data_IF_750871487601
#
_entry.id   IF_750871487601
#
_cell.length_a   1.000
_cell.length_b   1.000
_cell.length_c   1.000
_cell.angle_alpha   90.00
_cell.angle_beta   90.00
_cell.angle_gamma   90.00
#
_symmetry.space_group_name_H-M   'P 1'
#
loop_
_entity.id
_entity.type
_entity.pdbx_description
1 polymer ?
#
# COMPACT_ATOMS: atom_id res chain seq x y z
N UNK A 1 -14.67 -22.63 9.85
CA UNK A 1 -15.88 -22.01 10.65
C UNK A 1 -15.06 -20.63 11.06
N UNK A 2 -15.51 -19.85 10.96
CA UNK A 2 -15.29 -18.63 11.86
C UNK A 2 -15.27 -18.52 13.08
N UNK A 3 -13.69 -17.60 13.74
CA UNK A 3 -13.87 -17.66 15.23
C UNK A 3 -14.98 -17.16 15.62
N UNK A 4 -15.52 -17.62 16.86
CA UNK A 4 -16.41 -17.49 17.63
C UNK A 4 -16.14 -15.39 17.90
N UNK A 5 -17.35 -14.88 18.95
CA UNK A 5 -16.68 -13.81 19.60
C UNK A 5 -15.47 -13.55 21.03
N UNK A 6 -16.26 -15.08 21.32
CA UNK A 6 -15.22 -14.83 22.82
C UNK A 6 -13.78 -15.73 22.40
N UNK A 7 -13.75 -16.11 20.94
CA UNK A 7 -12.16 -16.02 20.94
C UNK A 7 -11.51 -15.47 20.05
N UNK A 8 -11.99 -14.15 20.15
CA UNK A 8 -11.15 -13.14 19.46
C UNK A 8 -10.76 -11.59 20.27
N UNK A 9 -9.63 -11.56 19.94
CA UNK A 9 -9.24 -10.03 20.76
C UNK A 9 -8.89 -8.87 19.88
N UNK A 10 -9.27 -7.59 20.03
CA UNK A 10 -8.90 -6.33 19.24
C UNK A 10 -7.40 -6.47 18.56
N UNK A 11 -7.58 -5.95 17.83
CA UNK A 11 -6.21 -5.87 16.47
C UNK A 11 -5.68 -4.75 17.31
N UNK A 12 -4.31 -5.19 17.62
CA UNK A 12 -2.99 -4.47 17.89
C UNK A 12 -1.92 -4.33 17.72
N UNK A 13 -1.31 -5.35 17.12
CA UNK A 13 -0.39 -5.44 16.87
C UNK A 13 -0.29 -5.05 14.93
N UNK A 14 0.62 -4.11 14.50
CA UNK A 14 0.88 -3.94 12.82
C UNK A 14 1.36 -5.12 12.11
N UNK A 15 0.79 -5.62 11.18
CA UNK A 15 1.04 -6.14 9.86
C UNK A 15 2.19 -4.96 8.98
N UNK A 16 3.58 -5.39 8.98
CA UNK A 16 3.69 -3.80 7.87
C UNK A 16 3.61 -4.39 6.33
N UNK A 17 3.42 -3.51 5.94
CA UNK A 17 3.31 -3.86 4.29
C UNK A 17 4.80 -3.44 3.33
N UNK A 18 5.77 -2.61 4.06
CA UNK A 18 6.67 -2.17 3.43
C UNK A 18 6.42 -1.08 2.95
N UNK A 19 5.06 -0.52 2.67
CA UNK A 19 4.77 0.94 2.11
C UNK A 19 4.27 1.71 2.60
N UNK A 20 5.43 3.05 2.27
CA UNK A 20 5.27 4.19 3.16
C UNK A 20 3.98 4.67 3.43
N UNK A 21 3.21 4.70 2.21
CA UNK A 21 2.04 5.47 1.99
C UNK A 21 0.81 4.74 2.61
N UNK A 22 0.84 3.56 3.02
CA UNK A 22 -0.12 2.37 3.86
C UNK A 22 0.33 1.91 4.88
N UNK A 23 1.77 1.92 5.61
CA UNK A 23 2.16 2.08 6.83
C UNK A 23 1.93 2.83 7.48
N UNK A 24 1.95 4.57 7.10
CA UNK A 24 1.86 5.67 7.59
C UNK A 24 0.28 6.18 7.74
N UNK A 25 -0.62 5.51 6.59
CA UNK A 25 -1.87 6.78 6.80
C UNK A 25 -2.91 5.33 7.16
N UNK A 26 -3.01 4.02 6.33
CA UNK A 26 -4.00 3.44 6.37
C UNK A 26 -3.30 2.01 7.08
N UNK A 27 -2.62 1.90 8.15
CA UNK A 27 -2.03 0.93 8.49
C UNK A 27 -2.74 -0.52 8.84
N UNK A 28 -2.42 -1.57 8.60
CA UNK A 28 -2.75 -2.77 8.58
C UNK A 28 -2.65 -3.61 10.11
N UNK A 29 -3.54 -4.38 10.50
CA UNK A 29 -2.97 -4.81 11.54
C UNK A 29 -3.16 -6.22 11.32
N UNK A 30 -2.59 -7.32 12.56
CA UNK A 30 -2.59 -8.55 12.26
C UNK A 30 -3.79 -9.27 12.82
N UNK A 31 -4.78 -9.87 12.16
CA UNK A 31 -5.73 -9.91 12.44
C UNK A 31 -7.02 -9.44 11.21
N UNK A 32 -6.44 -8.01 10.95
CA UNK A 32 -7.74 -7.27 10.33
C UNK A 32 -7.70 -7.67 8.62
N UNK A 33 -8.58 -7.17 8.10
CA UNK A 33 -9.31 -7.12 7.02
C UNK A 33 -9.61 -6.37 6.02
N UNK A 34 -7.88 -6.14 5.54
CA UNK A 34 -7.89 -4.30 4.99
C UNK A 34 -8.21 -4.76 2.84
N UNK A 35 -8.98 -4.16 2.38
CA UNK A 35 -9.36 -4.47 1.17
C UNK A 35 -8.83 -3.78 0.36
N UNK A 36 -8.17 -4.24 -0.99
CA UNK A 36 -7.43 -3.37 -2.35
C UNK A 36 -8.45 -3.25 -3.05
N UNK A 37 -8.77 -1.96 -3.23
CA UNK A 37 -9.66 -1.67 -4.78
C UNK A 37 -9.23 -0.66 -5.22
N UNK A 38 -9.47 -1.14 -6.50
CA UNK A 38 -9.15 0.22 -7.81
C UNK A 38 -9.94 -0.28 -9.17
N UNK A 39 -8.88 0.30 -9.93
CA UNK A 39 -9.66 0.06 -11.57
C UNK A 39 -8.27 -1.08 -11.75
N UNK A 40 -8.42 -1.73 -13.11
CA UNK A 40 -7.38 -2.31 -14.09
C UNK A 40 -6.17 -2.06 -13.47
N UNK A 41 -5.01 -1.99 -13.50
CA UNK A 41 -3.35 -1.82 -13.57
C UNK A 41 -3.38 -0.68 -12.75
N UNK A 42 -4.12 -0.68 -11.67
CA UNK A 42 -3.57 0.37 -11.02
C UNK A 42 -2.64 -0.11 -9.57
N UNK A 43 -2.33 -1.33 -9.75
CA UNK A 43 -1.10 -1.81 -9.03
C UNK A 43 -1.42 -2.55 -7.31
N UNK A 44 -2.87 -2.84 -7.58
CA UNK A 44 -3.17 -3.68 -6.74
C UNK A 44 -2.76 -4.57 -6.28
N UNK A 45 -2.02 -5.53 -7.66
CA UNK A 45 -1.09 -6.83 -7.26
C UNK A 45 0.17 -6.42 -6.28
N UNK A 46 0.68 -5.65 -7.26
CA UNK A 46 1.75 -4.86 -6.56
C UNK A 46 2.04 -4.50 -4.83
N UNK A 47 0.97 -4.05 -4.79
CA UNK A 47 1.31 -3.46 -2.94
C UNK A 47 0.74 -5.01 -2.36
N UNK A 48 0.06 -6.19 -3.12
CA UNK A 48 0.10 -7.33 -2.19
C UNK A 48 1.56 -8.27 -2.22
N UNK A 49 2.02 -8.20 -3.30
CA UNK A 49 3.11 -9.02 -3.75
C UNK A 49 4.06 -8.10 -2.60
N UNK A 50 4.36 -6.80 -2.77
CA UNK A 50 5.56 -6.06 -1.59
C UNK A 50 4.92 -6.31 -0.26
N UNK A 51 3.93 -6.15 0.08
CA UNK A 51 2.95 -6.93 1.95
C UNK A 51 3.70 -7.98 1.52
N UNK A 52 3.83 -9.28 1.15
CA UNK A 52 4.39 -10.22 0.94
C UNK A 52 5.92 -10.74 0.99
N UNK A 53 6.54 -9.99 0.32
CA UNK A 53 7.83 -9.27 0.26
C UNK A 53 8.45 -8.71 1.42
N UNK A 54 7.53 -7.99 2.23
CA UNK A 54 7.77 -7.69 3.61
C UNK A 54 7.73 -8.63 4.59
N UNK A 55 7.44 -9.41 4.51
CA UNK A 55 7.11 -10.37 5.74
C UNK A 55 8.07 -11.08 5.80
N UNK A 56 9.31 -11.31 5.14
CA UNK A 56 10.32 -11.67 5.16
C UNK A 56 11.08 -11.70 6.98
N UNK A 57 11.43 -12.69 7.31
CA UNK A 57 11.91 -13.07 8.65
C UNK A 57 10.94 -12.15 9.85
N UNK A 58 10.12 -11.74 9.57
CA UNK A 58 8.64 -11.42 11.03
C UNK A 58 7.85 -12.66 11.05
N UNK A 59 7.94 -13.96 11.18
CA UNK A 59 7.21 -14.93 11.69
C UNK A 59 6.16 -15.15 10.70
N UNK A 60 5.47 -14.45 10.12
CA UNK A 60 4.72 -14.29 8.92
C UNK A 60 4.55 -15.35 8.21
N UNK A 61 3.51 -16.25 7.90
CA UNK A 61 3.04 -17.13 6.84
C UNK A 61 2.21 -16.81 5.80
N UNK A 62 2.24 -16.46 4.45
CA UNK A 62 1.77 -15.96 3.87
C UNK A 62 1.11 -16.92 2.45
N UNK A 63 -0.16 -16.50 2.08
CA UNK A 63 -1.09 -17.21 1.38
C UNK A 63 -1.27 -16.31 -0.04
N UNK A 64 -0.72 -16.48 -1.23
CA UNK A 64 -1.35 -16.01 -2.58
C UNK A 64 -2.38 -16.85 -3.13
N UNK A 65 -3.43 -16.18 -2.96
CA UNK A 65 -4.53 -16.69 -3.92
C UNK A 65 -5.01 -15.87 -5.30
N UNK A 66 -4.49 -16.55 -6.15
CA UNK A 66 -4.92 -16.07 -7.71
C UNK A 66 -6.30 -16.52 -8.07
N UNK A 67 -7.11 -15.78 -8.46
CA UNK A 67 -8.29 -16.53 -9.03
C UNK A 67 -8.58 -15.84 -10.38
N UNK A 68 -8.99 -16.44 -10.88
CA UNK A 68 -9.41 -15.91 -12.75
C UNK A 68 -8.36 -15.16 -13.57
N UNK A 69 -7.21 -15.41 -13.07
CA UNK A 69 -5.82 -14.58 -13.35
C UNK A 69 -5.15 -15.38 -14.87
N UNK A 70 -4.89 -14.66 -15.83
CA UNK A 70 -3.91 -15.13 -16.64
C UNK A 70 -2.82 -15.91 -16.10
N UNK A 71 -2.42 -17.61 -16.47
CA UNK A 71 -1.47 -17.99 -16.57
C UNK A 71 -0.38 -17.44 -16.22
N UNK A 72 -0.02 -16.50 -17.44
CA UNK A 72 1.51 -15.97 -17.01
C UNK A 72 1.67 -14.66 -16.50
N UNK A 73 0.49 -14.20 -15.58
CA UNK A 73 0.15 -13.29 -14.53
C UNK A 73 1.03 -13.78 -13.49
N UNK A 74 -0.06 -15.41 -13.54
CA UNK A 74 0.63 -16.04 -12.29
C UNK A 74 2.21 -16.51 -12.13
N UNK A 75 2.21 -16.91 -13.45
CA UNK A 75 4.11 -17.45 -13.29
C UNK A 75 5.10 -16.02 -12.91
N UNK A 76 4.55 -14.77 -13.21
CA UNK A 76 5.08 -13.71 -13.26
C UNK A 76 5.31 -13.61 -11.68
N UNK A 77 4.23 -13.45 -10.85
CA UNK A 77 4.07 -13.33 -9.36
C UNK A 77 4.92 -14.41 -8.89
N UNK A 78 4.92 -15.75 -9.20
CA UNK A 78 5.95 -16.78 -8.59
C UNK A 78 7.21 -16.77 -8.82
N UNK A 79 7.77 -16.47 -9.94
CA UNK A 79 9.31 -15.88 -10.68
C UNK A 79 9.59 -14.87 -9.49
N UNK A 80 8.64 -13.71 -9.21
CA UNK A 80 9.28 -12.34 -8.40
C UNK A 80 9.23 -13.15 -7.13
N UNK A 81 8.39 -13.81 -6.38
CA UNK A 81 8.24 -14.22 -5.38
C UNK A 81 9.71 -15.28 -5.45
N UNK A 82 10.14 -16.32 -6.08
CA UNK A 82 11.20 -17.25 -6.15
C UNK A 82 12.53 -16.23 -5.75
N UNK A 83 12.59 -15.35 -6.97
CA UNK A 83 13.73 -14.59 -7.14
C UNK A 83 14.25 -14.08 -5.87
N UNK A 84 12.72 -12.98 -4.99
CA UNK A 84 13.12 -12.83 -3.70
C UNK A 84 13.18 -13.68 -2.96
N UNK A 85 13.21 -14.87 -2.45
CA UNK A 85 13.30 -15.88 -2.07
C UNK A 85 11.63 -16.05 -0.86
N UNK A 86 10.53 -15.42 -1.51
CA UNK A 86 9.57 -15.21 -0.49
C UNK A 86 9.08 -16.64 -0.97
N UNK A 87 9.17 -17.28 -1.48
CA UNK A 87 8.04 -18.70 -1.39
C UNK A 87 8.76 -19.61 -0.43
N UNK A 88 9.59 -19.37 0.59
CA UNK A 88 10.43 -20.11 2.09
C UNK A 88 9.15 -19.95 3.07
N UNK A 89 8.14 -18.80 2.65
CA UNK A 89 7.27 -18.84 3.41
C UNK A 89 5.72 -18.52 2.68
N UNK A 90 5.52 -18.65 1.86
CA UNK A 90 4.44 -18.48 0.98
C UNK A 90 4.32 -19.50 0.24
N UNK A 91 2.89 -20.23 0.22
CA UNK A 91 2.10 -20.84 -0.62
C UNK A 91 1.67 -20.04 -1.38
N UNK A 92 0.94 -20.10 -2.69
CA UNK A 92 0.38 -19.85 -4.13
C UNK A 92 -0.77 -20.86 -4.00
N UNK A 93 -2.00 -20.66 -4.19
CA UNK A 93 -3.13 -21.84 -4.64
C UNK A 93 -3.88 -20.52 -5.73
N UNK A 94 -3.97 -21.38 -6.81
CA UNK A 94 -4.30 -20.94 -8.22
C UNK A 94 -5.57 -21.46 -8.65
N UNK A 95 -6.34 -20.76 -9.08
CA UNK A 95 -7.28 -21.11 -9.85
C UNK A 95 -7.35 -20.30 -11.24
N UNK A 96 -6.64 -20.61 -12.34
CA UNK A 96 -6.64 -19.40 -13.57
C UNK A 96 -7.89 -19.32 -14.33
N UNK A 97 -7.69 -18.11 -15.01
CA UNK A 97 -8.83 -17.91 -15.94
C UNK A 97 -9.21 -19.23 -16.98
N UNK A 98 -8.55 -20.01 -16.90
CA UNK A 98 -9.20 -21.12 -17.82
C UNK A 98 -9.59 -22.43 -16.90
N UNK A 99 -9.37 -21.96 -15.72
CA UNK A 99 -10.26 -22.98 -14.98
C UNK A 99 -11.75 -22.88 -15.33
N UNK A 100 -12.62 -23.74 -14.37
CA UNK A 100 -14.27 -24.37 -14.67
C UNK A 100 -14.20 -23.45 -13.04
N UNK A 101 -15.39 -22.66 -13.72
CA UNK A 101 -16.08 -21.66 -12.67
C UNK A 101 -16.18 -22.18 -10.83
N UNK A 102 -16.16 -23.67 -10.83
CA UNK A 102 -16.11 -24.63 -9.60
C UNK A 102 -14.80 -23.88 -9.06
N UNK A 103 -13.61 -24.25 -9.43
CA UNK A 103 -12.18 -23.95 -9.02
C UNK A 103 -11.98 -22.99 -8.37
N UNK A 104 -12.53 -21.57 -9.39
CA UNK A 104 -12.84 -20.36 -9.09
C UNK A 104 -13.00 -20.09 -7.64
N UNK A 105 -14.39 -20.47 -7.16
CA UNK A 105 -15.28 -20.77 -6.15
C UNK A 105 -14.21 -20.96 -4.91
N UNK A 106 -13.95 -22.59 -4.52
CA UNK A 106 -13.25 -23.44 -4.06
C UNK A 106 -11.88 -22.84 -3.51
N UNK A 107 -11.06 -22.25 -4.56
CA UNK A 107 -9.79 -21.82 -4.14
C UNK A 107 -9.60 -20.56 -2.83
N UNK A 108 -10.63 -20.04 -2.68
CA UNK A 108 -9.81 -18.37 -1.77
C UNK A 108 -10.63 -19.46 -0.19
N UNK A 109 -12.07 -20.62 -0.38
CA UNK A 109 -11.98 -21.32 1.28
C UNK A 109 -10.58 -22.31 1.28
N UNK A 110 -10.06 -22.77 0.06
CA UNK A 110 -8.99 -23.49 0.27
C UNK A 110 -7.86 -22.63 0.91
N UNK A 111 -7.27 -21.63 0.36
CA UNK A 111 -6.59 -21.20 1.01
C UNK A 111 -6.81 -20.28 2.15
N UNK A 112 -8.23 -19.97 2.66
CA UNK A 112 -8.38 -19.59 3.90
C UNK A 112 -8.25 -20.71 4.74
N UNK A 113 -8.76 -22.00 4.38
CA UNK A 113 -8.25 -22.59 5.33
C UNK A 113 -6.82 -23.14 5.92
N UNK A 114 -5.80 -23.12 4.68
CA UNK A 114 -4.87 -23.10 5.20
C UNK A 114 -4.23 -21.95 6.53
N UNK A 115 -4.95 -20.89 5.91
CA UNK A 115 -4.33 -19.52 6.94
C UNK A 115 -5.02 -19.74 8.24
N UNK A 116 -6.46 -20.91 8.26
CA UNK A 116 -6.75 -20.55 9.42
C UNK A 116 -6.18 -22.13 9.92
N UNK A 117 -5.47 -22.89 9.70
CA UNK A 117 -4.58 -23.83 10.62
C UNK A 117 -3.25 -22.98 11.26
N UNK A 118 -2.80 -21.93 10.64
CA UNK A 118 -1.74 -21.70 11.29
C UNK A 118 -2.44 -20.81 12.42
N UNK A 119 -3.24 -20.07 12.07
CA UNK A 119 -3.81 -19.13 13.48
C UNK A 119 -3.88 -20.05 14.06
N UNK A 120 -5.01 -20.87 14.28
CA UNK A 120 -5.78 -21.56 15.19
C UNK A 120 -4.46 -22.26 16.28
N UNK A 121 -3.13 -22.73 15.07
CA UNK A 121 -1.64 -23.08 16.22
C UNK A 121 -1.21 -22.13 16.95
N UNK A 122 -1.43 -20.63 16.99
CA UNK A 122 -0.92 -20.01 17.68
C UNK A 122 0.10 -19.09 16.26
N UNK A 123 -0.01 -19.35 15.24
CA UNK A 123 1.25 -18.33 14.32
C UNK A 123 0.18 -17.38 13.54
N UNK A 124 1.25 -16.64 12.99
CA UNK A 124 0.25 -15.30 11.87
C UNK A 124 0.16 -15.84 10.52
N UNK A 125 -0.34 -15.80 9.39
CA UNK A 125 -0.86 -15.89 8.67
C UNK A 125 -1.51 -14.33 8.38
N UNK A 126 -1.01 -14.33 6.96
CA UNK A 126 -1.32 -13.02 5.73
C UNK A 126 -1.57 -13.84 4.39
N UNK A 127 -3.07 -13.84 4.36
CA UNK A 127 -3.70 -14.17 3.17
C UNK A 127 -4.51 -12.68 2.03
N UNK A 128 -3.87 -13.22 0.58
CA UNK A 128 -4.21 -12.06 -0.19
C UNK A 128 -5.42 -12.78 -1.17
N UNK A 129 -6.46 -12.46 -1.65
CA UNK A 129 -7.45 -12.81 -2.95
C UNK A 129 -7.01 -11.79 -4.16
N UNK A 130 -6.86 -12.95 -4.65
CA UNK A 130 -6.33 -11.65 -5.91
C UNK A 130 -6.86 -12.36 -7.40
N UNK A 131 -8.41 -11.58 -8.12
CA UNK A 131 -9.26 -11.14 -6.56
C UNK A 131 -10.88 -11.72 -6.46
N UNK A 132 -11.50 -11.09 -5.84
CA UNK A 132 -12.64 -11.66 -5.53
C UNK A 132 -13.40 -11.10 -6.19
N UNK A 133 -13.16 -10.44 -7.13
CA UNK A 133 -14.59 -9.82 -8.10
C UNK A 133 -14.69 -11.33 -9.30
N UNK A 134 -13.92 -11.98 -9.34
CA UNK A 134 -13.63 -13.38 -9.87
C UNK A 134 -14.17 -14.39 -9.40
N UNK A 135 -14.31 -14.40 -8.19
CA UNK A 135 -15.27 -15.76 -7.63
C UNK A 135 -16.60 -15.29 -7.29
N UNK A 136 -16.96 -13.80 -7.28
CA UNK A 136 -18.23 -13.31 -7.58
C UNK A 136 -18.22 -14.02 -8.75
N UNK A 137 -17.81 -13.92 -10.09
CA UNK A 137 -18.30 -13.77 -11.27
C UNK A 137 -18.18 -15.34 -11.28
N UNK A 138 -17.63 -16.41 -10.60
CA UNK A 138 -18.18 -17.81 -11.01
C UNK A 138 -18.68 -18.34 -10.60
N UNK A 139 -19.05 -17.76 -8.92
CA UNK A 139 -20.24 -18.00 -8.14
C UNK A 139 -21.89 -17.66 -8.86
N UNK A 140 -21.75 -16.45 -9.65
CA UNK A 140 -22.67 -15.99 -10.67
C UNK A 140 -23.35 -16.59 -11.28
N UNK A 141 -22.20 -17.05 -12.17
CA UNK A 141 -22.21 -18.87 -13.68
C UNK A 141 -22.52 -19.53 -12.71
N UNK A 142 -22.22 -20.49 -12.21
CA UNK A 142 -22.93 -21.28 -11.36
C UNK A 142 -24.00 -21.16 -10.57
N UNK A 143 -24.69 -20.25 -10.22
CA UNK A 143 -25.75 -19.84 -10.08
C UNK A 143 -26.95 -19.91 -10.83
N UNK A 144 -26.77 -19.46 -12.21
CA UNK A 144 -27.01 -19.21 -13.54
C UNK A 144 -27.39 -20.54 -14.06
N UNK A 145 -26.18 -21.76 -13.60
CA UNK A 145 -26.49 -22.90 -13.96
C UNK A 145 -27.34 -23.75 -13.28
N UNK A 146 -27.49 -23.40 -12.33
CA UNK A 146 -28.62 -23.84 -11.37
C UNK A 146 -29.40 -23.37 -10.98
N UNK A 147 -30.29 -22.46 -12.22
CA UNK A 147 -31.78 -21.83 -12.15
C UNK A 147 -31.55 -21.19 -11.01
N UNK A 148 -31.02 -20.91 -10.37
CA UNK A 148 -31.09 -19.57 -8.99
C UNK A 148 -31.79 -18.79 -9.43
N UNK A 149 -32.56 -18.08 -9.54
CA UNK A 149 -33.38 -16.59 -9.59
C UNK A 149 -32.08 -15.52 -9.47
N UNK A 150 -31.81 -14.90 -10.45
CA UNK A 150 -31.33 -13.78 -10.64
C UNK A 150 -31.86 -12.23 -9.59
N UNK A 151 -30.74 -12.16 -8.60
CA UNK A 151 -30.83 -10.55 -8.39
C UNK A 151 -30.08 -9.31 -9.20
N UNK A 152 -29.90 -8.29 -8.18
CA UNK A 152 -29.22 -7.39 -8.63
C UNK A 152 -27.84 -7.76 -9.25
N UNK A 153 -27.60 -7.01 -10.53
CA UNK A 153 -26.64 -7.31 -11.43
C UNK A 153 -26.36 -8.64 -11.59
N UNK A 154 -27.42 -9.76 -11.81
CA UNK A 154 -27.69 -11.03 -12.04
C UNK A 154 -27.01 -11.96 -10.78
N UNK A 155 -26.31 -11.43 -9.91
CA UNK A 155 -25.83 -12.38 -8.81
C UNK A 155 -26.86 -12.67 -8.19
N UNK A 156 -26.77 -13.94 -7.57
CA UNK A 156 -27.67 -14.68 -6.58
C UNK A 156 -27.28 -13.78 -5.10
N UNK A 157 -28.90 -13.82 -4.69
CA UNK A 157 -29.12 -13.17 -3.23
C UNK A 157 -28.70 -12.96 -2.48
N UNK A 158 -27.70 -14.56 -2.36
CA UNK A 158 -26.52 -15.05 -0.68
C UNK A 158 -25.16 -14.83 -1.52
N UNK A 159 -24.57 -13.83 -2.37
CA UNK A 159 -24.02 -13.23 -2.99
C UNK A 159 -22.91 -12.76 -2.07
N UNK A 160 -23.58 -11.67 -0.77
CA UNK A 160 -23.13 -11.37 0.09
C UNK A 160 -22.13 -12.50 1.20
N UNK A 161 -23.16 -13.42 1.29
CA UNK A 161 -22.78 -14.03 2.06
C UNK A 161 -21.73 -15.24 1.67
N UNK A 162 -21.33 -15.14 0.58
CA UNK A 162 -19.74 -15.58 -0.47
C UNK A 162 -19.00 -14.94 0.39
N UNK A 163 -19.06 -14.29 0.55
CA UNK A 163 -17.66 -13.02 1.22
C UNK A 163 -17.38 -12.96 2.40
N UNK A 164 -18.96 -12.90 3.13
CA UNK A 164 -18.96 -12.52 4.65
C UNK A 164 -18.31 -13.93 5.35
N UNK A 165 -18.78 -14.75 4.89
CA UNK A 165 -18.21 -15.97 5.29
C UNK A 165 -17.05 -16.73 5.23
N UNK A 166 -16.11 -16.34 3.90
CA UNK A 166 -14.59 -15.99 3.91
C UNK A 166 -14.36 -15.46 4.67
N UNK A 167 -14.62 -14.03 4.47
CA UNK A 167 -13.04 -12.69 5.38
C UNK A 167 -13.92 -13.20 6.25
N UNK A 168 -14.56 -12.93 7.57
CA UNK A 168 -15.09 -13.73 8.87
C UNK A 168 -14.02 -14.66 9.80
N UNK A 169 -13.58 -14.96 8.84
CA UNK A 169 -12.81 -16.67 9.69
C UNK A 169 -11.58 -15.34 9.96
N UNK A 170 -10.97 -14.61 9.26
CA UNK A 170 -9.85 -13.45 9.61
C UNK A 170 -9.86 -13.33 10.67
N UNK A 171 -9.01 -13.13 12.05
CA UNK A 171 -9.05 -12.64 12.98
C UNK A 171 -8.15 -12.35 13.35
N UNK A 172 -7.69 -12.06 14.58
CA UNK A 172 -6.98 -11.99 15.99
C UNK A 172 -7.23 -12.86 16.90
N UNK A 173 -6.73 -13.97 17.48
CA UNK A 173 -7.30 -14.57 17.98
C UNK A 173 -7.21 -14.38 19.79
N UNK A 174 -7.40 -14.56 20.86
CA UNK A 174 -7.65 -14.33 21.96
C UNK A 174 -6.22 -15.26 22.80
N UNK A 175 -5.56 -14.65 23.83
CA UNK A 175 -4.67 -15.29 24.27
C UNK A 175 -4.92 -16.99 24.91
N UNK A 176 -5.91 -16.99 25.09
CA UNK A 176 -6.65 -18.59 25.82
C UNK A 176 -6.66 -19.22 24.37
N UNK A 177 -6.85 -18.99 23.47
CA UNK A 177 -6.87 -19.82 21.71
C UNK A 177 -5.38 -19.56 21.26
N UNK A 178 -4.14 -19.16 21.91
CA UNK A 178 -2.82 -19.07 21.13
C UNK A 178 -2.06 -17.88 20.77
N UNK A 179 -3.27 -16.75 20.90
CA UNK A 179 -3.29 -15.47 19.90
C UNK A 179 -2.31 -15.38 18.72
N UNK A 180 -2.76 -16.39 17.74
CA UNK A 180 -2.51 -16.43 16.66
C UNK A 180 -3.74 -15.41 15.68
N UNK A 181 -2.67 -15.04 14.75
CA UNK A 181 -3.69 -14.43 13.52
C UNK A 181 -3.65 -14.65 12.00
N UNK A 182 -5.05 -14.20 11.54
CA UNK A 182 -5.10 -14.51 9.92
C UNK A 182 -5.69 -13.19 9.52
N UNK A 183 -4.79 -12.38 8.65
CA UNK A 183 -5.11 -10.97 8.13
C UNK A 183 -5.37 -11.32 6.82
N UNK A 184 -6.23 -10.83 5.95
CA UNK A 184 -6.73 -11.29 4.79
C UNK A 184 -6.40 -9.66 4.27
N UNK A 185 -5.90 -9.55 2.68
CA UNK A 185 -5.64 -8.39 1.80
C UNK A 185 -6.91 -8.70 0.90
N UNK A 186 -7.84 -9.26 0.73
CA UNK A 186 -9.32 -9.11 0.06
C UNK A 186 -8.42 -8.09 -1.14
N UNK A 187 -8.80 -8.22 -3.19
CA UNK A 187 -8.71 -7.47 -4.05
C UNK A 187 -9.96 -6.92 -4.64
N UNK A 188 -10.33 -6.14 -5.07
CA UNK A 188 -11.55 -6.01 -5.94
C UNK A 188 -11.15 -4.97 -6.83
N UNK A 189 -11.67 -5.89 -8.28
CA UNK A 189 -11.53 -4.98 -9.22
C UNK A 189 -12.87 -4.00 -9.60
N UNK A 190 -12.43 -2.48 -9.87
CA UNK A 190 -13.62 -1.43 -9.81
C UNK A 190 -13.68 -1.06 -11.74
N UNK A 191 -14.77 -0.40 -12.06
CA UNK A 191 -15.01 -0.28 -13.47
C UNK A 191 -14.87 1.54 -13.66
N UNK A 192 -14.09 2.44 -14.09
CA UNK A 192 -14.30 3.63 -14.09
C UNK A 192 -14.51 4.14 -12.34
N UNK A 193 -13.64 3.65 -11.62
CA UNK A 193 -13.68 4.19 -10.38
C UNK A 193 -15.05 3.92 -9.54
N UNK A 194 -16.13 3.09 -9.89
CA UNK A 194 -17.23 3.38 -9.45
C UNK A 194 -16.94 2.23 -8.42
N UNK A 195 -16.98 2.39 -7.32
CA UNK A 195 -16.81 1.83 -5.88
C UNK A 195 -18.43 1.46 -5.03
N UNK A 196 -19.75 2.63 -6.26
CA UNK A 196 -20.79 2.27 -5.62
C UNK A 196 -21.22 1.24 -6.14
N UNK A 197 -21.04 -0.03 -7.51
CA UNK A 197 -21.22 -1.32 -7.71
C UNK A 197 -21.31 -2.33 -6.72
N UNK A 198 -22.39 -3.27 -6.89
CA UNK A 198 -22.71 -4.07 -5.95
C UNK A 198 -21.99 -5.15 -5.08
N UNK A 199 -20.95 -5.62 -6.12
CA UNK A 199 -19.62 -6.32 -5.07
C UNK A 199 -18.51 -5.70 -4.64
N UNK A 200 -18.35 -4.19 -4.95
CA UNK A 200 -17.47 -3.04 -4.31
C UNK A 200 -17.82 -2.52 -3.01
N UNK A 201 -19.73 -2.10 -2.76
CA UNK A 201 -20.12 -2.25 -1.54
C UNK A 201 -20.38 -3.42 -0.82
N UNK A 202 -20.49 -4.22 -1.23
CA UNK A 202 -20.55 -5.75 0.09
C UNK A 202 -18.96 -5.73 0.27
N UNK A 203 -18.25 -5.96 -0.08
CA UNK A 203 -16.71 -6.00 -0.06
C UNK A 203 -16.24 -5.48 1.25
N UNK A 204 -16.78 -3.85 0.89
CA UNK A 204 -16.46 -2.68 1.85
C UNK A 204 -16.97 -2.69 3.32
N UNK A 205 -18.37 -3.41 3.08
CA UNK A 205 -19.29 -3.48 4.48
C UNK A 205 -18.70 -4.47 5.51
N UNK A 206 -18.30 -5.24 5.01
CA UNK A 206 -17.38 -6.44 5.41
C UNK A 206 -16.08 -6.71 5.73
N UNK A 207 -15.09 -5.89 5.25
CA UNK A 207 -13.81 -5.32 5.70
C UNK A 207 -13.89 -4.47 6.74
N UNK A 208 -12.28 -3.97 7.62
CA UNK A 208 -12.71 -3.19 8.18
C UNK A 208 -11.58 -2.16 7.98
N UNK A 209 -11.85 -1.78 6.49
CA UNK A 209 -11.53 -0.53 5.53
C UNK A 209 -11.08 -0.69 4.85
N UNK A 210 -10.21 -0.45 3.56
CA UNK A 210 -9.75 -0.26 2.39
C UNK A 210 -8.59 0.84 2.01
N UNK A 211 -8.00 0.36 1.29
CA UNK A 211 -6.85 1.03 -0.11
C UNK A 211 -7.41 1.05 -1.06
N UNK A 212 -7.65 2.31 -1.43
CA UNK A 212 -8.23 2.79 -2.61
C UNK A 212 -6.78 3.03 -3.84
N UNK A 213 -7.09 2.26 -4.80
CA UNK A 213 -5.26 3.12 -6.07
C UNK A 213 -6.26 3.63 -7.26
N UNK A 214 -6.28 4.82 -6.77
CA UNK A 214 -6.97 5.77 -7.72
C UNK A 214 -6.11 5.97 -9.53
N UNK A 215 -6.63 5.38 -10.61
CA UNK A 215 -6.21 5.75 -11.72
C UNK A 215 -5.49 6.71 -11.98
N UNK A 216 -6.05 7.94 -11.86
CA UNK A 216 -5.38 9.56 -12.40
C UNK A 216 -3.94 9.27 -11.92
N UNK A 217 -3.96 9.01 -10.35
CA UNK A 217 -3.06 9.09 -9.34
C UNK A 217 -1.69 8.32 -10.12
N UNK A 218 -2.15 6.89 -10.45
CA UNK A 218 -1.18 6.25 -11.09
C UNK A 218 -0.65 6.59 -12.52
N UNK A 219 -1.53 7.10 -13.26
CA UNK A 219 -1.06 7.90 -14.41
C UNK A 219 -0.01 9.43 -14.50
N UNK A 220 -0.62 9.85 -13.42
CA UNK A 220 0.44 11.34 -13.02
C UNK A 220 2.07 10.50 -12.76
N UNK A 221 1.82 9.43 -11.92
CA UNK A 221 3.41 9.02 -11.77
C UNK A 221 3.52 8.32 -10.36
N UNK A 222 2.12 8.86 -9.78
CA UNK A 222 2.32 8.93 -7.95
C UNK A 222 2.06 7.18 -7.91
N UNK A 223 3.01 6.58 -7.09
CA UNK A 223 3.17 5.14 -7.24
C UNK A 223 3.75 4.84 -5.78
N UNK A 224 3.00 4.12 -5.15
CA UNK A 224 1.74 3.89 -5.16
C UNK A 224 0.62 4.64 -4.98
N UNK A 225 -0.79 4.29 -5.76
CA UNK A 225 -1.65 5.47 -6.35
C UNK A 225 -2.51 5.58 -5.21
N UNK A 226 -2.26 5.39 -4.06
CA UNK A 226 -3.20 5.23 -2.60
C UNK A 226 -3.76 6.46 -3.08
N UNK A 227 -5.19 6.95 -3.01
CA UNK A 227 -5.88 8.29 -2.56
C UNK A 227 -5.94 7.77 -1.00
N UNK A 228 -5.41 9.00 -0.14
CA UNK A 228 -5.44 9.29 1.30
C UNK A 228 -7.07 9.49 1.48
N UNK A 229 -7.48 10.77 0.93
CA UNK A 229 -8.99 11.17 1.02
C UNK A 229 -9.83 9.54 1.41
N UNK A 230 -9.96 8.88 -0.09
CA UNK A 230 -10.97 7.71 0.44
C UNK A 230 -10.12 6.27 1.28
N UNK A 231 -9.22 6.57 1.05
CA UNK A 231 -8.66 5.28 1.78
C UNK A 231 -8.91 5.44 3.67
N UNK A 232 -9.02 4.24 4.24
CA UNK A 232 -9.49 4.32 5.57
C UNK A 232 -8.75 3.09 5.97
N UNK A 233 -8.37 3.34 7.30
CA UNK A 233 -8.32 1.90 8.20
C UNK A 233 -9.09 1.89 9.56
N UNK A 234 -9.86 1.46 10.03
CA UNK A 234 -10.58 0.97 11.06
C UNK A 234 -9.78 0.74 12.14
N UNK A 235 -8.80 0.55 12.11
CA UNK A 235 -7.90 -0.03 12.87
C UNK A 235 -6.88 1.26 13.36
N UNK A 236 -6.84 1.44 12.63
CA UNK A 236 -5.86 2.88 12.55
C UNK A 236 -4.31 2.74 13.59
N UNK A 237 -4.54 4.04 14.57
CA UNK A 237 -3.38 3.91 15.23
C UNK A 237 -2.97 2.76 16.00
N UNK A 238 -3.84 2.18 15.82
CA UNK A 238 -3.14 0.68 17.10
C UNK A 238 -2.83 -0.08 16.39
N UNK A 239 -2.76 -0.59 14.88
CA UNK A 239 -2.07 -1.28 14.06
C UNK A 239 -0.66 -0.36 13.57
N UNK A 240 -0.18 0.62 14.92
CA UNK A 240 0.84 1.36 14.56
C UNK A 240 2.25 0.94 15.70
N UNK A 241 3.22 1.12 15.41
CA UNK A 241 4.65 1.18 16.33
C UNK A 241 4.18 2.50 16.55
N UNK A 242 4.57 2.54 18.35
CA UNK A 242 4.52 4.27 18.48
C UNK A 242 5.73 4.95 17.82
N UNK A 243 6.62 5.07 17.36
CA UNK A 243 7.70 5.57 16.62
C UNK A 243 7.01 5.84 15.37
N UNK A 244 6.23 5.18 14.98
CA UNK A 244 5.24 5.31 13.02
C UNK A 244 3.93 6.25 13.60
N UNK A 245 3.47 6.25 14.62
CA UNK A 245 2.47 6.98 15.15
C UNK A 245 2.91 8.10 15.49
N UNK A 246 3.65 8.96 15.85
CA UNK A 246 4.58 9.84 16.47
C UNK A 246 4.92 10.68 14.96
N UNK A 247 5.65 10.06 14.08
CA UNK A 247 5.95 10.84 13.46
C UNK A 247 4.86 10.81 11.82
N UNK A 248 3.74 9.99 11.80
CA UNK A 248 2.64 10.12 10.56
C UNK A 248 1.21 10.92 11.06
N UNK A 249 1.43 11.51 12.48
CA UNK A 249 0.14 11.67 13.36
C UNK A 249 -0.40 13.11 12.57
N UNK A 250 0.56 13.73 11.64
CA UNK A 250 -0.10 15.01 11.10
C UNK A 250 -0.31 14.75 9.40
N UNK A 251 0.68 13.82 8.99
CA UNK A 251 0.76 13.14 7.06
C UNK A 251 -0.58 12.99 6.18
N UNK A 252 -1.52 12.58 6.95
CA UNK A 252 -2.92 12.38 6.27
C UNK A 252 -3.60 14.00 5.91
N UNK A 253 -3.51 14.59 7.10
CA UNK A 253 -4.23 16.11 7.51
C UNK A 253 -3.32 16.52 6.32
N UNK A 254 -2.02 16.96 6.48
CA UNK A 254 -1.56 17.58 5.69
C UNK A 254 -1.67 17.29 4.19
N UNK A 255 -1.71 16.19 3.87
CA UNK A 255 -2.09 15.60 2.39
C UNK A 255 -3.30 15.83 1.82
N UNK A 256 -4.45 15.43 2.97
CA UNK A 256 -5.71 16.45 2.45
C UNK A 256 -5.83 18.26 2.21
N UNK A 257 -5.15 18.66 2.72
CA UNK A 257 -4.93 20.26 3.08
C UNK A 257 -4.18 20.41 1.35
N UNK A 258 -3.29 19.75 1.21
CA UNK A 258 -2.40 19.69 0.05
C UNK A 258 -3.47 19.44 -1.34
N UNK A 259 -4.31 18.70 -1.31
CA UNK A 259 -5.07 18.47 -2.35
C UNK A 259 -6.16 19.69 -2.68
N UNK A 260 -6.52 19.75 -1.51
CA UNK A 260 -7.82 21.05 -1.45
C UNK A 260 -6.76 22.09 -2.44
N UNK A 261 -5.74 22.58 -1.72
CA UNK A 261 -4.93 23.74 -2.27
C UNK A 261 -4.55 23.66 -3.74
N UNK A 262 -4.30 22.52 -4.06
CA UNK A 262 -3.80 21.87 -5.24
C UNK A 262 -4.77 21.81 -6.70
N UNK A 263 -6.34 22.05 -6.17
CA UNK A 263 -7.56 22.30 -6.30
C UNK A 263 -7.56 23.42 -6.81
N UNK A 264 -7.46 24.17 -5.47
CA UNK A 264 -7.34 25.79 -5.99
C UNK A 264 -6.42 26.61 -7.02
N UNK A 265 -5.00 26.12 -6.86
CA UNK A 265 -3.88 26.31 -7.57
C UNK A 265 -4.60 26.68 -9.17
N UNK A 266 -4.70 25.05 -9.79
CA UNK A 266 -5.69 24.89 -11.07
C UNK A 266 -6.68 25.76 -11.58
N UNK A 267 -6.84 26.16 -10.59
CA UNK A 267 -8.42 27.28 -11.12
C UNK A 267 -7.67 28.60 -11.53
N UNK A 268 -6.50 29.01 -10.74
CA UNK A 268 -5.65 30.34 -11.55
C UNK A 268 -5.59 31.20 -9.70
N UNK A 269 -6.17 30.71 -8.67
CA UNK A 269 -6.76 31.86 -7.66
C UNK A 269 -5.40 31.89 -6.97
N UNK A 270 -4.83 33.36 -6.35
CA UNK A 270 -3.95 33.71 -6.45
C UNK A 270 -3.37 33.27 -4.67
N UNK A 271 -2.68 32.40 -4.26
CA UNK A 271 -2.20 31.59 -3.18
C UNK A 271 -1.67 32.96 -2.01
N UNK A 272 -1.88 32.99 -0.76
CA UNK A 272 -1.41 33.65 -0.33
C UNK A 272 -0.03 32.95 -0.18
N UNK A 273 1.12 33.30 0.95
CA UNK A 273 2.74 33.02 0.75
C UNK A 273 2.40 31.45 1.66
N UNK A 274 1.57 31.95 3.17
CA UNK A 274 1.47 30.37 3.30
C UNK A 274 0.81 29.10 2.79
N UNK A 275 -0.22 29.66 2.22
CA UNK A 275 -0.78 28.68 1.25
C UNK A 275 0.29 27.96 0.02
N UNK A 276 1.01 28.75 -0.22
CA UNK A 276 1.93 28.69 -1.01
C UNK A 276 3.17 27.66 -0.43
N UNK A 277 3.54 27.95 0.27
CA UNK A 277 4.43 27.02 1.41
C UNK A 277 3.98 26.09 1.64
N UNK A 278 2.61 25.41 2.06
CA UNK A 278 2.10 24.32 2.22
C UNK A 278 2.01 23.46 0.75
N UNK A 279 1.45 24.42 0.28
CA UNK A 279 1.23 23.40 -1.28
C UNK A 279 2.81 22.72 -1.86
N UNK A 280 3.98 23.53 -1.61
CA UNK A 280 5.38 23.14 -1.73
C UNK A 280 5.64 22.00 -0.82
N UNK A 281 5.26 22.40 0.33
CA UNK A 281 5.74 21.15 1.07
C UNK A 281 4.83 19.72 0.71
N UNK A 282 3.37 19.69 -0.08
CA UNK A 282 2.82 18.75 -0.04
C UNK A 282 3.24 18.11 -1.60
N UNK A 283 3.78 18.90 -2.09
CA UNK A 283 4.72 17.82 -3.35
C UNK A 283 6.22 17.46 -2.92
N UNK A 284 6.58 18.13 -2.03
CA UNK A 284 7.71 16.81 -1.80
C UNK A 284 7.06 16.02 -0.57
N UNK A 285 5.74 15.88 0.39
CA UNK A 285 5.46 14.56 0.42
C UNK A 285 4.79 13.90 -0.31
N UNK A 286 4.12 13.76 -1.34
CA UNK A 286 3.84 13.27 -2.39
C UNK A 286 5.05 12.78 -2.80
N UNK A 287 6.18 13.18 -2.92
CA UNK A 287 7.37 12.72 -3.74
C UNK A 287 7.68 11.52 -2.83
N UNK A 288 8.33 11.92 -2.02
CA UNK A 288 8.90 11.18 -0.60
C UNK A 288 8.04 10.17 -0.22
N UNK A 289 6.67 10.28 -0.66
CA UNK A 289 5.92 8.62 -0.78
C UNK A 289 5.53 7.64 -1.60
N UNK A 290 6.34 8.25 -2.89
CA UNK A 290 6.44 7.16 -3.94
C UNK A 290 7.66 6.42 -3.32
N UNK A 291 7.36 5.23 -4.00
CA UNK A 291 8.42 3.86 -3.90
C UNK A 291 8.40 2.85 -5.12
N UNK A 292 9.14 2.91 -5.03
CA UNK A 292 9.61 1.32 -6.25
C UNK A 292 9.21 0.15 -6.25
N UNK A 293 8.61 -0.49 -7.38
CA UNK A 293 8.02 -1.76 -7.97
C UNK A 293 9.00 -2.93 -6.77
N UNK A 294 8.76 -3.54 -6.11
CA UNK A 294 9.06 -4.56 -5.31
C UNK A 294 10.51 -4.04 -4.50
N UNK A 295 10.05 -2.98 -3.38
CA UNK A 295 10.74 -2.72 -3.00
C UNK A 295 10.14 -2.34 -1.62
N UNK A 296 10.02 -3.16 -0.76
CA UNK A 296 9.26 -2.83 1.12
C UNK A 296 10.67 -2.41 0.87
N UNK A 297 10.33 -1.22 2.36
CA UNK A 297 10.82 -0.71 2.71
C UNK A 297 10.98 -0.81 4.65
N UNK A 298 11.75 -1.19 5.41
CA UNK A 298 11.89 -1.71 6.90
C UNK A 298 11.02 -0.70 7.51
N UNK A 299 10.18 -0.84 8.53
CA UNK A 299 9.70 0.67 9.47
C UNK A 299 10.82 1.70 10.06
N UNK A 300 11.81 0.86 11.14
CA UNK A 300 12.08 1.95 10.74
C UNK A 300 13.20 2.76 9.56
N UNK A 301 13.14 2.50 8.88
CA UNK A 301 13.65 3.26 7.73
C UNK A 301 12.05 4.19 7.03
N UNK A 302 11.35 3.65 7.14
CA UNK A 302 9.97 4.20 7.19
C UNK A 302 10.07 5.78 8.02
N UNK A 303 10.06 5.26 9.60
CA UNK A 303 9.60 6.08 10.24
C UNK A 303 11.09 7.18 10.22
N UNK A 304 12.23 6.70 9.67
CA UNK A 304 12.86 8.10 9.92
C UNK A 304 12.82 9.19 7.97
N UNK A 305 12.34 8.28 7.29
CA UNK A 305 12.00 8.82 6.00
C UNK A 305 10.89 9.77 5.85
N UNK A 306 9.29 9.42 6.74
CA UNK A 306 8.61 10.52 6.88
C UNK A 306 9.11 11.52 7.97
N UNK A 307 9.86 10.89 8.70
CA UNK A 307 10.16 12.35 10.05
C UNK A 307 10.93 13.54 9.57
N UNK A 308 11.46 13.59 8.11
CA UNK A 308 11.95 14.36 7.44
C UNK A 308 11.25 15.18 6.81
N UNK A 309 10.02 14.61 5.88
CA UNK A 309 8.69 14.91 5.23
C UNK A 309 7.89 16.02 6.46
N UNK A 310 7.48 15.34 7.60
CA UNK A 310 6.40 15.97 8.30
C UNK A 310 7.69 17.37 8.97
N UNK A 311 8.78 16.70 9.33
CA UNK A 311 9.37 17.97 10.30
C UNK A 311 9.67 19.21 9.29
N UNK A 312 9.56 19.18 8.05
CA UNK A 312 10.14 20.21 7.17
C UNK A 312 11.69 20.47 6.93
N UNK A 313 12.38 19.02 6.89
CA UNK A 313 13.30 19.11 6.25
C UNK A 313 13.49 19.07 4.97
N UNK A 314 12.42 18.76 4.14
CA UNK A 314 12.56 19.03 3.16
C UNK A 314 11.91 20.27 2.02
N UNK A 315 11.44 20.99 2.79
CA UNK A 315 11.13 22.17 2.56
C UNK A 315 11.69 23.28 1.66
N UNK A 316 13.00 23.44 1.62
CA UNK A 316 13.84 23.76 0.71
C UNK A 316 14.63 23.61 -0.24
N UNK A 317 14.47 21.59 -0.18
CA UNK A 317 14.90 21.01 -1.80
C UNK A 317 13.67 21.39 -3.05
N UNK A 318 14.94 21.20 -3.62
CA UNK A 318 13.82 20.90 -5.24
C UNK A 318 13.23 19.27 -4.94
N UNK A 319 11.92 19.63 -5.80
CA UNK A 319 11.25 18.21 -5.58
C UNK A 319 11.81 17.08 -6.12
N UNK A 320 12.46 17.40 -7.30
CA UNK A 320 13.22 16.43 -8.08
C UNK A 320 14.25 15.80 -7.39
N UNK A 321 15.23 16.16 -6.41
CA UNK A 321 15.78 15.55 -5.30
C UNK A 321 15.50 15.09 -4.27
N UNK A 322 13.98 15.18 -3.81
CA UNK A 322 13.54 14.62 -2.67
C UNK A 322 13.41 12.88 -2.62
N UNK A 323 13.61 12.47 -3.94
CA UNK A 323 14.18 11.01 -4.21
C UNK A 323 15.44 10.71 -3.50
N UNK A 324 16.08 11.17 -4.11
CA UNK A 324 17.93 10.84 -4.10
C UNK A 324 17.72 11.47 -2.59
N UNK A 325 17.73 12.68 -2.02
CA UNK A 325 17.75 12.76 -0.46
C UNK A 325 17.32 11.33 0.44
N UNK A 326 16.34 10.98 0.34
CA UNK A 326 16.07 9.93 1.14
C UNK A 326 16.51 8.51 0.63
N UNK A 327 16.74 8.14 -0.65
CA UNK A 327 17.99 7.42 -0.55
C UNK A 327 19.29 7.28 0.39
N UNK A 328 19.79 8.30 0.15
CA UNK A 328 21.30 8.56 0.36
C UNK A 328 21.23 8.80 2.36
N UNK A 329 19.98 9.69 2.37
CA UNK A 329 19.69 9.64 4.15
C UNK A 329 19.97 7.60 4.32
N UNK A 330 18.85 6.93 4.13
CA UNK A 330 18.76 5.68 4.43
C UNK A 330 19.65 4.78 4.53
N UNK A 331 20.99 5.13 3.19
CA UNK A 331 21.92 4.49 2.97
C UNK A 331 23.24 5.08 4.54
N UNK A 332 23.20 6.10 4.76
CA UNK A 332 23.65 6.86 5.44
C UNK A 332 23.63 6.49 6.65
N UNK A 333 21.83 6.08 7.28
CA UNK A 333 21.33 5.78 8.57
C UNK A 333 21.61 3.45 8.55
N UNK A 334 21.94 3.20 7.52
CA UNK A 334 22.52 1.93 7.38
C UNK A 334 24.13 2.35 7.94
N UNK A 335 24.68 2.92 7.04
CA UNK A 335 26.10 2.61 7.73
C UNK A 335 26.88 3.65 8.98
N UNK A 336 26.30 4.58 9.20
CA UNK A 336 27.08 5.20 10.16
C UNK A 336 25.56 4.89 11.61
N UNK A 337 24.82 4.54 11.18
CA UNK A 337 23.72 4.73 12.63
C UNK A 337 22.93 3.46 12.54
N UNK A 338 23.22 2.66 12.16
CA UNK A 338 22.92 1.44 11.99
C UNK A 338 22.12 0.55 13.71
N UNK A 339 22.74 1.17 14.43
CA UNK A 339 22.58 0.81 16.06
C UNK A 339 20.83 1.50 16.62
N UNK A 340 21.21 3.03 15.64
CA UNK A 340 19.71 3.74 15.94
C UNK A 340 18.37 2.85 15.32
N UNK A 341 18.74 2.43 13.92
CA UNK A 341 17.95 1.62 13.12
C UNK A 341 16.89 0.76 14.13
N UNK A 342 18.28 -0.25 14.35
CA UNK A 342 17.78 -1.06 15.62
C UNK A 342 17.17 -0.89 16.66
N UNK A 343 17.52 -0.07 17.24
CA UNK A 343 16.88 0.57 18.29
C UNK A 343 15.48 0.91 18.35
N UNK A 344 15.28 1.78 17.01
CA UNK A 344 13.47 1.75 16.40
C UNK A 344 12.70 0.60 16.34
N UNK A 345 13.60 0.02 15.76
CA UNK A 345 13.38 -1.72 15.19
C UNK A 345 12.74 -2.13 16.68
N UNK A 346 13.82 -2.72 17.45
CA UNK A 346 13.36 -3.61 18.73
C UNK A 346 11.97 -2.55 19.82
N UNK A 347 12.57 -1.62 20.07
CA UNK A 347 11.53 -0.92 20.85
C UNK A 347 10.14 -0.43 20.51
N UNK A 348 9.86 0.12 18.99
CA UNK A 348 9.01 0.68 18.01
C UNK A 348 8.66 2.31 19.17
N UNK A 349 9.98 2.20 19.33
CA UNK A 349 9.88 4.30 19.70
C UNK A 349 11.06 4.77 19.34
N UNK A 350 10.32 6.11 19.04
CA UNK A 350 11.28 6.98 18.15
C UNK A 350 12.12 7.49 19.30
N UNK A 351 13.17 7.43 19.02
CA UNK A 351 14.70 8.04 20.16
C UNK A 351 14.77 9.61 18.82
N UNK A 352 13.65 10.53 19.33
CA UNK A 352 13.51 11.68 18.74
C UNK A 352 14.93 12.71 18.35
N UNK A 353 15.76 12.81 19.27
CA UNK A 353 16.90 13.58 20.02
C UNK A 353 18.16 13.46 18.77
N UNK A 354 18.10 11.95 18.68
CA UNK A 354 19.14 10.90 18.07
C UNK A 354 18.65 11.25 16.36
N UNK A 355 17.70 10.81 16.10
CA UNK A 355 17.34 11.07 14.66
C UNK A 355 17.22 12.09 14.55
N UNK A 356 16.45 13.60 14.81
CA UNK A 356 17.06 14.54 14.57
C UNK A 356 18.39 15.13 14.62
N UNK A 357 19.39 14.57 15.34
CA UNK A 357 20.98 15.12 14.90
C UNK A 357 21.07 14.65 14.12
N UNK A 358 21.33 13.35 13.85
CA UNK A 358 21.63 12.08 12.21
C UNK A 358 21.26 12.81 11.10
N UNK A 359 19.71 13.06 10.97
CA UNK A 359 18.88 13.99 10.19
C UNK A 359 19.53 15.45 9.80
N UNK A 360 20.04 15.68 10.73
CA UNK A 360 20.36 17.44 10.73
C UNK A 360 21.76 17.44 10.35
N UNK A 361 22.65 16.51 10.36
CA UNK A 361 23.78 16.30 10.02
C UNK A 361 23.86 15.62 8.39
N UNK A 362 23.03 15.00 8.64
CA UNK A 362 22.98 14.76 7.08
C UNK A 362 22.67 15.48 6.30
N UNK A 363 21.71 16.64 6.33
CA UNK A 363 21.01 17.85 5.77
C UNK A 363 22.04 18.82 5.25
N UNK A 364 23.20 18.84 6.10
CA UNK A 364 24.54 19.64 6.14
C UNK A 364 25.04 19.31 5.43
N UNK A 365 25.35 18.03 5.10
CA UNK A 365 26.10 17.11 3.72
C UNK A 365 25.79 17.27 2.84
N UNK A 366 24.61 17.23 2.62
CA UNK A 366 24.01 16.62 1.43
C UNK A 366 23.88 18.20 0.24
N UNK A 367 24.26 17.81 -0.73
CA UNK A 367 24.82 19.02 -1.74
C UNK A 367 23.61 18.95 -3.14
N UNK A 368 22.87 19.95 -3.24
CA UNK A 368 21.11 20.18 -4.32
C UNK A 368 22.11 19.81 -5.61
N UNK A 369 21.39 19.07 -6.10
CA UNK A 369 22.03 18.94 -7.59
C UNK A 369 21.69 20.12 -8.15
N UNK A 370 22.25 20.85 -8.52
CA UNK A 370 22.02 22.29 -9.65
C UNK A 370 22.38 21.94 -10.95
N UNK A 371 20.89 21.70 -11.50
CA UNK A 371 21.18 21.36 -12.59
C UNK A 371 20.98 22.62 -13.36
N UNK A 372 22.57 23.20 -13.97
CA UNK A 372 23.05 24.20 -14.87
C UNK A 372 21.82 23.90 -16.29
N UNK A 373 20.42 24.34 -15.82
CA UNK A 373 20.04 24.27 -17.01
C UNK A 373 21.12 26.22 -17.62
N UNK A 374 21.95 25.70 -18.42
CA UNK A 374 22.93 26.42 -19.14
C UNK A 374 21.77 27.25 -20.34
N UNK A 375 21.74 28.63 -19.99
CA UNK A 375 20.74 29.41 -20.85
C UNK A 375 21.91 29.67 -22.00
N UNK A 376 22.44 28.58 -22.53
CA UNK A 376 23.36 28.54 -23.56
C UNK A 376 23.17 28.95 -24.98
N UNK A 377 21.02 29.03 -24.48
CA UNK A 377 20.56 29.71 -25.94
C UNK A 377 20.66 30.70 -26.53
N UNK A 378 21.49 32.72 -25.54
CA UNK A 378 20.88 33.37 -26.15
C UNK A 378 22.30 33.86 -26.27
N UNK A 379 23.37 32.91 -26.39
CA UNK A 379 24.52 33.56 -27.21
C UNK A 379 24.27 33.56 -28.90
N UNK A 380 23.77 35.01 -28.86
CA UNK A 380 23.57 35.28 -30.62
C UNK A 380 24.60 34.96 -31.30
N UNK A 381 24.50 33.92 -32.45
CA UNK A 381 24.70 33.92 -33.15
C UNK A 381 24.51 35.14 -34.58
N UNK A 382 24.80 35.81 -34.06
CA UNK A 382 24.94 37.16 -34.98
C UNK A 382 25.76 36.71 -36.71
N UNK A 383 24.92 36.26 -37.45
CA UNK A 383 25.35 35.76 -38.79
C UNK A 383 25.11 37.45 -39.46
N UNK A 384 26.57 37.44 -39.70
CA UNK A 384 26.85 38.80 -40.67
C UNK A 384 26.35 38.45 -41.94
N UNK A 385 25.34 39.08 -42.10
CA UNK A 385 24.71 39.37 -43.81
C UNK A 385 25.68 40.18 -44.42
N UNK A 386 27.20 39.73 -44.40
CA UNK A 386 28.04 40.40 -45.17
C UNK A 386 27.97 40.21 -46.75
N UNK A 387 27.25 41.17 -47.37
CA UNK A 387 27.10 40.62 -48.96
C UNK A 387 28.09 40.68 -49.79
N UNK A 388 27.74 39.61 -51.13
CA UNK A 388 28.58 40.02 -52.06
C UNK A 388 27.74 39.44 -53.60
N UNK A 389 27.06 40.34 -53.83
CA UNK A 389 26.84 40.15 -55.37
C UNK A 389 28.11 39.05 -55.96
N UNK A 390 27.79 38.35 -56.88
CA UNK A 390 28.10 38.18 -58.68
C UNK A 390 27.07 36.53 -58.70
#
# INVERSE_FOLDING_TARGET
QAPGIMGRQPVHEPLQTGIKAIDAMTPVGRGQRELIIGDRKTGKTSVAIDTILNQAGLGVKCIYVAIGQKGSTVAQVVSTLEERGAMDYTVVVCAPAADAAPFKYLAPYAGCAMGQHWMENGEHALIVYDDLSKQAEAYRQLSLLLRRPPGREAYPGDVFYLHSRLLERAAKLSDAQGSGSLTALPVIETKAGDVSAYIPTNVISITDGQIYLQDDLFKSGVRPAVDVGVSVSRVGGDAQTKAMKSVAGTLKIDLAQFRDLEAFATFGSELDAASAAQLGRGYRLVELLKQGLNSPMPVEEQVVSIYTGTNGYLDDLPVEDVQRFESELIETMRTRNAGLLDEIRNSGVLPDDQVKAAVESFKAAFQVCLLYTSDAADEGLGVDLGGRRI
#
